data_IF_482187564525
#
_entry.id   IF_482187564525
#
_cell.length_a   1.000
_cell.length_b   1.000
_cell.length_c   1.000
_cell.angle_alpha   90.00
_cell.angle_beta   90.00
_cell.angle_gamma   90.00
#
_symmetry.space_group_name_H-M   'P 1'
#
loop_
_entity.id
_entity.type
_entity.pdbx_description
1 polymer ?
#
# COMPACT_ATOMS: atom_id res chain seq x y z
N UNK A 1 -1.62 -24.50 6.76
CA UNK A 1 -0.73 -23.31 6.86
C UNK A 1 -1.37 -21.67 7.17
N UNK A 2 -0.83 -21.21 7.77
CA UNK A 2 -1.60 -20.09 8.50
C UNK A 2 -1.52 -19.36 7.24
N UNK A 3 -2.84 -18.45 6.56
CA UNK A 3 -3.30 -17.62 5.33
C UNK A 3 -3.19 -16.19 6.04
N UNK A 4 -2.33 -15.97 6.97
CA UNK A 4 -1.87 -14.50 7.42
C UNK A 4 -0.46 -13.99 6.73
N UNK A 5 -0.76 -12.89 5.90
CA UNK A 5 0.60 -12.18 4.89
C UNK A 5 1.00 -11.04 6.08
N UNK A 6 0.09 -10.70 6.88
CA UNK A 6 0.75 -9.06 7.54
C UNK A 6 -0.06 -9.82 8.93
N UNK A 7 1.31 -9.55 10.36
CA UNK A 7 0.82 -9.62 11.86
C UNK A 7 1.36 -8.62 12.29
N UNK A 8 0.34 -8.32 13.06
CA UNK A 8 1.03 -6.70 14.16
C UNK A 8 0.39 -6.94 15.43
N UNK A 9 1.56 -7.18 16.37
CA UNK A 9 0.91 -7.65 17.50
C UNK A 9 2.09 -6.16 18.70
N UNK A 10 0.72 -6.54 18.90
CA UNK A 10 0.79 -5.17 20.41
C UNK A 10 1.50 -3.65 19.60
N UNK A 11 1.29 -3.63 18.98
CA UNK A 11 2.39 -2.53 18.17
C UNK A 11 2.25 -1.01 18.71
N UNK A 12 3.38 -0.83 18.89
CA UNK A 12 3.01 0.89 19.35
C UNK A 12 4.01 1.90 19.11
N UNK A 13 3.46 3.10 18.47
CA UNK A 13 4.88 3.97 18.30
C UNK A 13 4.42 5.09 18.55
N UNK A 14 5.82 5.40 19.61
CA UNK A 14 6.19 6.93 20.20
C UNK A 14 7.32 7.95 19.30
N UNK A 15 6.57 8.70 19.06
CA UNK A 15 7.89 9.96 18.23
C UNK A 15 8.51 10.81 19.46
N UNK A 16 9.33 10.87 19.94
CA UNK A 16 10.14 11.85 20.82
C UNK A 16 11.59 12.75 20.41
N UNK A 17 11.09 13.58 20.24
CA UNK A 17 12.37 14.86 19.78
C UNK A 17 12.27 16.14 20.67
N UNK A 18 13.06 16.40 21.11
CA UNK A 18 13.77 17.15 21.96
C UNK A 18 12.28 16.97 23.24
N UNK A 19 12.02 18.29 23.37
CA UNK A 19 10.93 18.11 24.63
C UNK A 19 8.93 17.53 23.70
N UNK A 20 9.26 17.17 22.51
CA UNK A 20 7.98 16.41 21.74
C UNK A 20 8.04 15.36 22.37
N UNK A 21 7.01 14.42 22.79
CA UNK A 21 6.67 13.10 23.53
C UNK A 21 5.11 12.98 22.79
N UNK A 22 5.01 11.91 21.81
CA UNK A 22 3.93 12.16 21.43
C UNK A 22 4.08 10.37 20.73
N UNK A 23 2.72 9.85 21.82
CA UNK A 23 2.64 8.38 21.87
C UNK A 23 1.37 7.95 20.52
N UNK A 24 1.76 7.69 19.50
CA UNK A 24 0.73 7.35 17.98
C UNK A 24 -0.22 6.41 18.21
N UNK A 25 0.47 5.09 18.21
CA UNK A 25 0.24 3.63 18.01
C UNK A 25 0.35 3.14 19.47
N UNK A 26 -0.66 2.05 19.96
CA UNK A 26 -1.36 1.93 21.84
C UNK A 26 -1.17 0.59 21.80
N UNK A 27 -0.42 -0.39 21.03
CA UNK A 27 -0.45 -2.01 21.69
C UNK A 27 -1.91 -2.07 20.13
N UNK A 28 -1.24 -2.20 19.07
CA UNK A 28 -2.29 -2.11 17.77
C UNK A 28 -1.73 -3.71 17.35
N UNK A 29 -2.75 -4.57 17.62
CA UNK A 29 -3.34 -5.81 17.25
C UNK A 29 -3.96 -5.81 15.29
N UNK A 30 -3.31 -6.66 14.38
CA UNK A 30 -4.17 -7.06 13.57
C UNK A 30 -3.53 -7.63 12.40
N UNK A 31 -4.37 -8.82 11.81
CA UNK A 31 -4.05 -9.76 11.07
C UNK A 31 -4.16 -9.55 9.88
N UNK A 32 -4.06 -9.74 8.73
CA UNK A 32 -4.41 -9.44 7.12
C UNK A 32 -3.94 -10.77 6.71
N UNK A 33 -4.86 -11.66 5.84
CA UNK A 33 -5.16 -12.42 5.43
C UNK A 33 -5.31 -12.81 3.74
N UNK A 34 -4.73 -13.44 3.14
CA UNK A 34 -4.45 -13.63 1.76
C UNK A 34 -5.89 -12.89 0.84
N UNK A 35 -5.87 -12.20 -0.14
CA UNK A 35 -7.28 -11.88 -0.66
C UNK A 35 -7.74 -11.03 0.08
N UNK A 36 -7.80 -10.64 1.60
CA UNK A 36 -8.70 -9.89 2.14
C UNK A 36 -8.34 -8.71 1.90
N UNK A 37 -9.81 -7.56 1.99
CA UNK A 37 -9.79 -6.17 1.85
C UNK A 37 -10.24 -5.48 3.25
N UNK A 38 -9.00 -5.05 3.74
CA UNK A 38 -9.39 -4.25 4.92
C UNK A 38 -9.49 -3.03 4.90
N UNK A 39 -10.53 -2.27 5.65
CA UNK A 39 -10.41 -0.48 5.56
C UNK A 39 -10.14 -0.40 7.18
N UNK A 40 -9.26 0.71 7.32
CA UNK A 40 -9.19 1.30 8.58
C UNK A 40 -9.37 2.56 8.43
N UNK A 41 -10.59 2.90 9.13
CA UNK A 41 -11.24 4.59 8.85
C UNK A 41 -10.39 5.12 10.32
N UNK A 42 -10.10 6.33 10.21
CA UNK A 42 -9.78 7.27 11.47
C UNK A 42 -9.70 8.57 10.78
N UNK A 43 -9.91 9.34 11.88
CA UNK A 43 -9.34 10.68 10.89
C UNK A 43 -8.29 11.51 10.50
N UNK A 44 -8.06 12.93 10.26
CA UNK A 44 -6.62 13.20 9.97
C UNK A 44 -6.29 13.29 11.54
N UNK A 45 -4.41 12.64 11.67
CA UNK A 45 -3.57 12.83 12.50
C UNK A 45 -3.91 11.49 13.41
N UNK A 46 -4.53 10.57 13.14
CA UNK A 46 -5.25 9.28 14.27
C UNK A 46 -3.92 8.51 13.99
N UNK A 47 -2.86 8.48 12.79
CA UNK A 47 -1.97 7.23 13.55
C UNK A 47 -2.44 6.69 12.10
N UNK A 48 -3.23 6.64 10.95
CA UNK A 48 -3.02 5.80 9.80
C UNK A 48 -1.93 5.40 8.72
N UNK A 49 -1.49 6.12 8.92
CA UNK A 49 -0.13 6.54 7.54
C UNK A 49 0.71 5.94 8.30
N UNK A 50 1.25 6.44 9.94
CA UNK A 50 1.86 5.85 10.43
C UNK A 50 1.84 3.87 10.69
N UNK A 51 0.96 3.60 10.67
CA UNK A 51 0.43 2.22 10.84
C UNK A 51 0.77 1.39 9.98
N UNK A 52 0.10 2.31 8.14
CA UNK A 52 0.93 1.27 7.42
C UNK A 52 2.23 1.31 6.90
N UNK A 53 3.20 2.84 7.50
CA UNK A 53 4.54 2.98 7.23
C UNK A 53 4.98 1.50 8.05
N UNK A 54 4.43 1.10 9.36
CA UNK A 54 4.94 -0.06 10.37
C UNK A 54 4.98 -1.26 9.59
N UNK A 55 3.18 -0.93 9.50
CA UNK A 55 3.11 -2.89 8.26
C UNK A 55 4.14 -2.98 7.32
N UNK A 56 4.41 -2.28 6.95
CA UNK A 56 5.32 -1.93 5.19
C UNK A 56 7.12 -1.57 5.62
N UNK A 57 7.15 -2.07 7.12
CA UNK A 57 8.39 -1.90 7.28
C UNK A 57 9.51 -0.83 6.85
N UNK A 58 8.51 0.78 6.67
CA UNK A 58 9.07 1.50 6.23
C UNK A 58 9.40 2.54 6.99
N UNK A 59 9.16 1.86 8.24
CA UNK A 59 9.49 2.78 10.13
C UNK A 59 9.37 1.46 11.00
N UNK A 60 10.08 1.29 11.84
CA UNK A 60 10.13 0.26 13.14
C UNK A 60 9.25 1.01 13.76
N UNK A 61 8.65 0.23 14.80
CA UNK A 61 7.81 0.40 16.20
C UNK A 61 8.65 0.54 17.26
N UNK A 62 8.30 1.16 17.90
CA UNK A 62 8.81 1.71 19.70
C UNK A 62 8.63 0.11 20.50
N UNK A 63 7.22 -0.43 20.25
CA UNK A 63 6.51 -1.90 20.84
C UNK A 63 6.15 -2.27 20.27
N UNK A 64 6.38 -4.07 20.58
CA UNK A 64 5.09 -4.69 20.16
C UNK A 64 6.67 -5.38 18.71
N UNK A 65 5.74 -5.75 17.69
CA UNK A 65 6.26 -5.95 16.11
C UNK A 65 5.23 -6.40 14.87
N UNK A 66 5.90 -6.26 13.84
CA UNK A 66 5.55 -6.71 12.52
C UNK A 66 5.99 -7.81 12.21
N UNK A 67 4.70 -8.84 11.31
CA UNK A 67 5.83 -9.60 10.81
C UNK A 67 4.96 -9.87 9.52
N UNK A 68 5.97 -9.89 8.28
CA UNK A 68 5.37 -10.14 6.88
C UNK A 68 5.64 -11.42 6.21
N UNK A 69 4.81 -12.33 5.91
CA UNK A 69 5.40 -13.72 5.55
C UNK A 69 5.82 -14.50 6.45
N UNK A 70 5.19 -14.46 7.51
CA UNK A 70 6.16 -15.15 9.13
C UNK A 70 7.91 -14.63 9.17
N UNK A 71 7.91 -13.32 9.16
CA UNK A 71 9.32 -12.52 9.07
C UNK A 71 9.13 -11.49 9.99
N UNK A 72 9.87 -11.47 11.20
CA UNK A 72 9.96 -10.13 11.77
C UNK A 72 10.79 -8.93 11.30
N UNK A 73 9.62 -7.83 10.68
CA UNK A 73 11.05 -7.01 9.55
C UNK A 73 11.42 -5.97 11.12
N UNK A 74 11.36 -5.87 12.30
CA UNK A 74 12.37 -5.14 13.66
C UNK A 74 13.72 -6.11 13.59
N UNK A 75 13.43 -7.56 13.14
CA UNK A 75 14.65 -7.87 13.29
C UNK A 75 15.86 -8.42 11.98
N UNK A 76 15.48 -8.00 10.99
CA UNK A 76 16.02 -7.74 9.81
C UNK A 76 16.92 -6.84 9.20
N UNK A 77 18.18 -7.13 8.81
CA UNK A 77 18.58 -5.63 8.04
C UNK A 77 17.99 -4.50 7.05
N UNK A 78 18.13 -3.70 7.04
CA UNK A 78 17.86 -3.09 6.36
C UNK A 78 17.65 -3.27 4.38
N UNK A 79 18.35 -3.64 4.34
CA UNK A 79 18.52 -4.42 3.11
C UNK A 79 17.89 -5.92 2.89
N UNK A 80 17.36 -6.51 3.41
CA UNK A 80 16.69 -7.82 3.91
C UNK A 80 15.05 -7.36 4.20
N UNK A 81 15.04 -6.28 5.02
CA UNK A 81 13.45 -5.84 5.22
C UNK A 81 12.99 -5.18 3.88
N UNK A 82 13.88 -4.44 2.98
CA UNK A 82 13.80 -3.99 1.73
C UNK A 82 13.98 -4.95 0.68
N UNK A 83 14.05 -5.92 0.67
CA UNK A 83 13.91 -6.89 -0.27
C UNK A 83 12.80 -7.67 0.30
N UNK A 84 12.34 -7.81 1.44
CA UNK A 84 10.91 -8.70 1.86
C UNK A 84 9.99 -8.51 0.98
N UNK A 85 10.23 -6.19 1.54
CA UNK A 85 8.73 -5.49 1.26
C UNK A 85 9.05 -5.59 -0.78
N UNK A 86 9.80 -5.41 -1.01
CA UNK A 86 9.64 -5.54 -3.04
C UNK A 86 9.45 -7.12 -3.09
N UNK A 87 9.18 -8.13 -2.41
CA UNK A 87 9.39 -9.17 -3.15
C UNK A 87 7.58 -9.52 -2.40
N UNK A 88 7.48 -8.89 -1.22
CA UNK A 88 5.86 -9.57 -0.77
C UNK A 88 4.90 -8.19 -0.57
N UNK A 89 5.25 -6.75 -0.75
CA UNK A 89 4.37 -5.60 -0.54
C UNK A 89 4.31 -4.62 -1.83
N UNK A 90 2.87 -4.52 -1.94
CA UNK A 90 3.44 -3.19 -3.13
C UNK A 90 2.30 -1.69 -2.15
N UNK A 91 2.74 -0.95 -2.65
CA UNK A 91 2.69 0.58 -1.69
C UNK A 91 1.29 1.68 -2.88
N UNK A 92 0.71 2.19 -2.41
CA UNK A 92 -0.42 3.17 -3.09
C UNK A 92 -0.22 4.24 -2.27
N UNK A 93 -0.01 5.50 -2.67
CA UNK A 93 -0.33 6.83 -1.78
C UNK A 93 -1.55 7.72 -2.14
N UNK A 94 -2.09 8.73 -1.26
CA UNK A 94 -2.46 9.30 -1.86
C UNK A 94 -1.58 10.60 -2.97
N UNK A 95 -0.97 10.75 -2.88
CA UNK A 95 0.11 11.73 -4.16
C UNK A 95 0.74 11.04 -5.04
N UNK A 96 0.33 9.58 -5.26
CA UNK A 96 0.86 8.67 -6.31
C UNK A 96 2.18 8.45 -5.69
N UNK A 97 3.07 9.93 -5.70
CA UNK A 97 4.81 9.35 -5.92
C UNK A 97 5.29 8.91 -6.89
N UNK A 98 4.42 9.14 -8.38
CA UNK A 98 5.29 8.93 -9.66
C UNK A 98 6.93 9.41 -9.80
N UNK A 99 7.62 8.76 -9.84
CA UNK A 99 9.35 10.17 -10.07
C UNK A 99 8.68 10.48 -11.89
N UNK A 100 8.70 12.06 -11.73
CA UNK A 100 8.27 12.70 -12.92
C UNK A 100 9.12 13.06 -14.06
N UNK A 101 10.56 12.30 -14.08
CA UNK A 101 11.45 12.06 -14.82
C UNK A 101 11.33 10.92 -15.52
N UNK A 102 10.64 10.17 -14.80
CA UNK A 102 10.38 8.49 -16.09
C UNK A 102 9.00 8.61 -16.24
N UNK A 103 8.50 8.09 -17.78
CA UNK A 103 7.91 7.54 -18.26
C UNK A 103 6.32 6.54 -17.30
N UNK A 104 5.35 6.30 -17.27
CA UNK A 104 4.20 5.68 -16.62
C UNK A 104 5.00 4.22 -16.91
N UNK A 105 5.64 3.53 -18.06
CA UNK A 105 6.29 2.45 -17.85
C UNK A 105 7.31 2.09 -17.25
N UNK A 106 8.17 3.39 -17.73
CA UNK A 106 9.50 3.57 -16.42
C UNK A 106 8.80 3.30 -14.85
N UNK A 107 8.22 3.87 -14.56
CA UNK A 107 7.57 4.03 -13.14
C UNK A 107 7.21 2.69 -12.31
N UNK A 108 6.28 2.39 -13.46
CA UNK A 108 5.85 0.50 -13.29
C UNK A 108 7.20 -0.44 -13.21
N UNK A 109 7.63 -0.14 -14.27
CA UNK A 109 8.78 -1.16 -14.02
C UNK A 109 9.83 -1.33 -12.91
N UNK A 110 9.68 0.09 -12.66
CA UNK A 110 10.96 0.54 -11.31
C UNK A 110 11.03 -0.73 -10.22
N UNK A 111 10.07 -1.54 -9.52
CA UNK A 111 10.52 -2.39 -8.71
C UNK A 111 10.79 -3.68 -9.08
N UNK A 112 10.42 -4.05 -10.10
CA UNK A 112 11.42 -4.97 -10.87
C UNK A 112 12.13 -5.42 -11.49
N UNK A 113 13.10 -3.91 -11.60
CA UNK A 113 14.45 -3.69 -12.20
C UNK A 113 15.12 -3.64 -10.74
N UNK A 114 14.41 -2.87 -9.79
CA UNK A 114 15.43 -3.13 -8.09
C UNK A 114 15.08 -4.52 -7.63
N UNK A 115 14.35 -5.40 -7.98
CA UNK A 115 14.52 -7.00 -7.96
C UNK A 115 15.51 -7.57 -8.85
N UNK A 116 16.39 -6.89 -9.45
CA UNK A 116 16.90 -7.45 -10.49
C UNK A 116 17.02 -8.66 -11.84
N UNK A 117 15.41 -8.08 -12.35
CA UNK A 117 14.71 -8.49 -13.37
C UNK A 117 15.24 -7.61 -14.48
N UNK A 118 15.48 -8.32 -15.66
CA UNK A 118 16.42 -7.50 -16.92
C UNK A 118 15.10 -7.00 -17.68
N UNK A 119 16.01 -5.88 -17.79
CA UNK A 119 15.33 -4.75 -18.25
C UNK A 119 14.22 -5.15 -19.65
N UNK A 120 14.27 -5.66 -20.32
CA UNK A 120 13.37 -5.89 -21.39
C UNK A 120 11.83 -6.83 -20.85
N UNK A 121 11.96 -7.44 -19.93
CA UNK A 121 11.47 -8.65 -18.97
C UNK A 121 10.67 -7.46 -18.29
N UNK A 122 11.43 -6.56 -17.44
CA UNK A 122 10.51 -5.46 -16.74
C UNK A 122 9.64 -4.93 -17.32
N UNK A 123 10.12 -4.08 -18.50
CA UNK A 123 9.40 -3.24 -19.62
C UNK A 123 8.04 -4.38 -20.22
N UNK A 124 8.17 -5.52 -19.98
CA UNK A 124 7.02 -6.11 -20.77
C UNK A 124 6.41 -6.42 -19.42
N UNK A 125 6.19 -6.96 -18.58
CA UNK A 125 5.51 -6.96 -17.36
C UNK A 125 5.22 -5.89 -16.94
N UNK A 126 5.72 -4.35 -17.00
CA UNK A 126 5.17 -3.20 -17.08
C UNK A 126 3.85 -2.72 -17.85
N UNK A 127 4.02 -3.31 -19.11
CA UNK A 127 3.42 -2.39 -19.89
C UNK A 127 1.78 -4.02 -19.69
N UNK A 128 2.29 -5.02 -19.91
CA UNK A 128 0.83 -5.92 -19.37
C UNK A 128 0.14 -5.61 -18.29
N UNK A 129 0.41 -4.98 -17.01
CA UNK A 129 -0.54 -4.43 -16.19
C UNK A 129 -0.58 -3.16 -16.46
N UNK A 130 -0.25 -2.51 -17.19
CA UNK A 130 -0.67 -0.82 -17.46
C UNK A 130 -1.22 -1.05 -18.40
N UNK A 131 -1.48 -2.11 -19.25
CA UNK A 131 -2.94 -2.38 -20.17
C UNK A 131 -3.85 -2.76 -19.08
N UNK A 132 -3.73 -3.29 -18.58
CA UNK A 132 -5.16 -4.10 -17.53
C UNK A 132 -5.79 -2.59 -16.83
N UNK A 133 -4.94 -2.02 -16.13
CA UNK A 133 -5.06 -1.02 -15.92
C UNK A 133 -5.95 0.56 -16.51
N UNK A 134 -5.97 0.26 -18.00
CA UNK A 134 -6.41 0.86 -18.86
C UNK A 134 -5.36 1.90 -19.61
N UNK A 135 -4.10 1.77 -19.75
CA UNK A 135 -3.05 2.91 -19.56
C UNK A 135 -2.51 2.17 -20.62
N UNK A 136 -2.83 1.23 -21.79
CA UNK A 136 -1.92 0.98 -22.71
C UNK A 136 -1.57 2.62 -23.68
N UNK A 137 -2.43 2.50 -23.75
CA UNK A 137 -1.66 4.29 -24.84
C UNK A 137 -1.39 5.03 -24.20
N UNK A 138 -1.00 5.26 -22.98
CA UNK A 138 -0.19 6.08 -21.81
C UNK A 138 0.99 5.44 -21.33
N UNK A 139 1.90 4.51 -22.00
CA UNK A 139 3.03 4.31 -21.33
C UNK A 139 4.36 4.68 -21.79
N UNK A 140 3.90 5.73 -22.48
CA UNK A 140 5.30 6.38 -22.86
C UNK A 140 5.05 8.63 -22.18
N UNK A 141 3.94 8.07 -21.54
CA UNK A 141 3.67 10.22 -20.97
C UNK A 141 4.39 9.54 -19.50
N UNK A 142 4.92 10.71 -19.22
CA UNK A 142 5.21 11.26 -18.08
C UNK A 142 4.09 11.86 -17.33
N UNK A 143 4.04 11.65 -15.70
CA UNK A 143 3.29 11.97 -15.00
C UNK A 143 2.88 13.15 -15.36
N UNK A 144 3.58 14.79 -16.07
CA UNK A 144 2.68 15.69 -15.84
C UNK A 144 1.44 15.31 -16.83
N UNK A 145 1.70 14.64 -17.84
CA UNK A 145 1.14 14.78 -19.29
C UNK A 145 -0.09 13.74 -18.52
N UNK A 146 0.04 12.89 -17.70
CA UNK A 146 -1.00 12.00 -16.95
C UNK A 146 -2.54 12.82 -16.12
N UNK A 147 -3.50 12.35 -16.14
CA UNK A 147 -5.08 12.75 -15.12
C UNK A 147 -4.52 12.53 -14.10
N UNK A 148 -5.56 13.13 -12.98
CA UNK A 148 -5.47 12.46 -11.82
C UNK A 148 -5.41 11.20 -11.33
N UNK A 149 -6.70 10.51 -12.20
CA UNK A 149 -7.09 9.35 -12.27
C UNK A 149 -6.09 8.43 -13.27
N UNK A 150 -5.16 8.84 -14.15
CA UNK A 150 -4.19 8.04 -14.85
C UNK A 150 -3.31 8.24 -14.08
N UNK A 151 -2.65 9.03 -13.05
CA UNK A 151 -1.65 8.85 -12.32
C UNK A 151 -2.18 7.94 -10.98
N UNK A 152 -3.29 7.62 -10.83
CA UNK A 152 -2.93 6.59 -10.16
C UNK A 152 -3.62 5.90 -10.44
N UNK A 153 -3.96 5.18 -11.53
CA UNK A 153 -4.15 3.49 -12.19
C UNK A 153 -2.45 3.73 -12.69
N UNK A 154 -1.53 4.16 -13.00
CA UNK A 154 0.07 3.79 -12.74
C UNK A 154 0.40 3.82 -11.47
N UNK A 155 0.03 4.24 -10.49
CA UNK A 155 0.77 3.62 -9.08
C UNK A 155 0.22 2.77 -8.83
N UNK A 156 -1.34 2.63 -9.00
CA UNK A 156 -1.63 0.87 -8.89
C UNK A 156 -1.13 -0.39 -9.36
N UNK A 157 -0.58 0.19 -10.81
CA UNK A 157 0.18 -1.22 -11.84
C UNK A 157 1.42 -0.97 -10.71
N UNK A 158 2.17 0.03 -10.67
CA UNK A 158 3.27 -0.15 -10.10
C UNK A 158 3.11 -0.55 -8.82
N UNK A 159 2.22 -0.66 -8.02
CA UNK A 159 2.22 -1.59 -6.57
C UNK A 159 1.79 -3.35 -7.08
N UNK A 160 1.59 -3.55 -7.97
CA UNK A 160 0.90 -4.20 -8.44
C UNK A 160 2.02 -5.39 -9.62
N UNK A 161 2.63 -4.58 -10.29
CA UNK A 161 3.48 -5.48 -11.03
C UNK A 161 4.31 -6.23 -10.55
N UNK A 162 5.12 -6.60 -9.37
CA UNK A 162 5.43 -7.14 -8.44
C UNK A 162 4.88 -9.04 -8.07
N UNK A 163 3.74 -8.71 -8.18
CA UNK A 163 2.65 -9.27 -7.89
C UNK A 163 3.15 -9.81 -6.35
N UNK A 164 2.73 -8.71 -5.39
CA UNK A 164 2.82 -8.51 -3.69
C UNK A 164 1.33 -9.44 -3.25
N UNK A 165 1.66 -10.14 -2.09
CA UNK A 165 0.76 -10.83 -1.30
C UNK A 165 -0.20 -10.12 -0.92
N UNK A 166 0.19 -8.67 -0.25
CA UNK A 166 -0.60 -7.18 0.19
C UNK A 166 -0.12 -6.13 -0.51
N UNK A 167 -1.53 -5.36 -0.90
CA UNK A 167 -0.82 -3.55 -1.12
C UNK A 167 -1.57 -2.79 0.35
N UNK A 168 -0.36 -2.26 0.29
CA UNK A 168 -1.13 -0.57 1.38
C UNK A 168 -1.13 0.48 0.76
N UNK A 169 -2.60 0.49 1.13
CA UNK A 169 -3.24 2.13 0.22
C UNK A 169 -3.10 3.08 1.09
N UNK A 170 -2.93 4.25 1.12
CA UNK A 170 -3.10 5.35 2.25
C UNK A 170 -3.60 6.23 1.19
N UNK A 171 -5.13 6.57 1.02
CA UNK A 171 -6.08 7.72 0.77
C UNK A 171 -5.75 7.07 -0.72
N UNK A 172 -5.95 6.16 -1.23
CA UNK A 172 -5.85 6.22 -2.70
C UNK A 172 -7.20 6.48 -3.58
N UNK A 173 -7.79 7.33 -3.35
CA UNK A 173 -8.96 7.99 -3.76
C UNK A 173 -9.04 9.22 -3.45
N UNK A 174 -8.35 9.80 -2.63
CA UNK A 174 -8.57 11.04 -1.92
C UNK A 174 -8.17 12.32 -2.33
N UNK A 175 -7.64 12.20 -3.78
CA UNK A 175 -7.42 13.32 -4.31
C UNK A 175 -8.28 13.67 -5.84
N UNK A 176 -9.14 12.66 -6.04
CA UNK A 176 -9.85 12.12 -7.09
C UNK A 176 -11.44 12.54 -6.55
N UNK A 177 -11.83 13.37 -8.01
CA UNK A 177 -13.64 13.07 -7.96
C UNK A 177 -14.28 12.40 -7.51
N UNK A 178 -15.62 11.93 -7.65
CA UNK A 178 -15.71 11.00 -7.19
C UNK A 178 -16.78 9.79 -8.08
N UNK A 179 -16.32 10.24 -8.92
CA UNK A 179 -16.40 9.46 -10.37
C UNK A 179 -15.48 8.83 -10.81
N UNK A 180 -14.26 9.25 -10.74
CA UNK A 180 -13.06 8.70 -11.09
C UNK A 180 -12.93 7.77 -9.72
N UNK A 181 -12.85 8.66 -8.81
CA UNK A 181 -12.54 7.71 -7.13
C UNK A 181 -13.26 6.03 -7.06
N UNK A 182 -14.51 6.08 -7.64
CA UNK A 182 -15.42 5.07 -7.95
C UNK A 182 -14.53 4.08 -9.12
N UNK A 183 -14.46 4.28 -9.93
CA UNK A 183 -13.88 3.54 -11.44
C UNK A 183 -12.46 3.45 -11.07
N UNK A 184 -11.48 3.96 -9.72
CA UNK A 184 -10.25 3.41 -9.37
C UNK A 184 -10.69 2.38 -8.20
N UNK A 185 -11.54 2.18 -7.54
CA UNK A 185 -12.16 1.58 -6.93
C UNK A 185 -12.48 0.27 -6.95
N UNK A 186 -13.22 0.17 -7.83
CA UNK A 186 -13.79 -0.65 -8.86
C UNK A 186 -12.37 -1.80 -9.56
N UNK A 187 -11.72 -0.91 -10.22
CA UNK A 187 -10.44 -1.54 -10.76
C UNK A 187 -9.53 -2.30 -9.41
N UNK A 188 -9.19 -1.55 -8.29
CA UNK A 188 -8.92 -2.15 -7.38
C UNK A 188 -9.50 -3.30 -6.82
N UNK A 189 -10.69 -3.42 -7.19
CA UNK A 189 -11.70 -4.58 -6.70
C UNK A 189 -11.19 -5.86 -7.45
N UNK A 190 -11.60 -5.60 -8.75
CA UNK A 190 -10.84 -6.82 -9.66
C UNK A 190 -9.90 -7.41 -10.16
N UNK A 191 -8.91 -6.31 -9.57
CA UNK A 191 -8.02 -6.83 -9.64
C UNK A 191 -7.20 -7.48 -7.94
N UNK A 192 -7.86 -7.17 -7.08
CA UNK A 192 -8.06 -8.28 -5.85
C UNK A 192 -8.57 -9.61 -6.21
N UNK A 193 -9.35 -9.62 -6.71
CA UNK A 193 -10.20 -10.70 -6.89
C UNK A 193 -9.45 -11.27 -8.27
N UNK A 194 -8.51 -11.11 -9.17
CA UNK A 194 -8.21 -11.93 -10.26
C UNK A 194 -6.39 -12.25 -9.85
N UNK A 195 -5.96 -11.53 -8.71
CA UNK A 195 -4.94 -11.49 -8.22
C UNK A 195 -4.60 -12.53 -7.04
N UNK A 196 -5.80 -12.30 -6.17
CA UNK A 196 -5.93 -12.85 -4.65
C UNK A 196 -4.65 -12.39 -3.89
N UNK A 197 -4.37 -11.10 -3.72
CA UNK A 197 -3.82 -9.97 -3.80
C UNK A 197 -4.78 -9.10 -2.82
N UNK A 198 -4.19 -9.09 -1.19
CA UNK A 198 -5.01 -8.67 -0.08
C UNK A 198 -4.45 -6.80 0.05
N UNK A 199 -5.56 -6.21 0.24
CA UNK A 199 -5.77 -4.58 0.40
C UNK A 199 -6.16 -4.26 1.71
N UNK A 200 -5.11 -3.33 2.05
CA UNK A 200 -5.43 -2.34 3.57
C UNK A 200 -5.37 -1.15 2.93
N UNK A 201 -6.45 -0.58 3.32
CA UNK A 201 -6.75 0.41 2.80
C UNK A 201 -6.98 1.38 4.15
N UNK A 202 -6.10 2.45 4.29
CA UNK A 202 -6.52 3.39 5.36
C UNK A 202 -7.02 4.69 4.62
N UNK A 203 -8.11 5.25 4.85
CA UNK A 203 -9.09 6.04 4.52
C UNK A 203 -9.89 6.71 6.04
N UNK A 204 -10.47 8.00 5.50
CA UNK A 204 -11.71 9.05 5.86
C UNK A 204 -13.05 8.77 5.31
N UNK A 205 -13.20 7.87 4.15
CA UNK A 205 -14.12 8.08 3.45
C UNK A 205 -15.00 6.50 3.61
N UNK A 206 -15.98 6.77 4.19
CA UNK A 206 -16.79 5.79 4.80
C UNK A 206 -17.85 4.71 3.37
N UNK A 207 -17.77 5.58 2.42
CA UNK A 207 -18.45 4.86 1.36
C UNK A 207 -17.10 3.69 0.96
N UNK A 208 -16.31 4.27 0.75
CA UNK A 208 -15.02 2.87 0.45
C UNK A 208 -15.51 2.02 1.41
N UNK A 209 -14.60 2.37 2.52
CA UNK A 209 -14.96 1.80 3.69
C UNK A 209 -15.49 0.53 3.65
N UNK A 210 -17.23 0.76 3.32
CA UNK A 210 -18.40 -0.40 3.27
C UNK A 210 -18.40 -1.50 2.55
N UNK A 211 -17.43 -0.94 1.15
CA UNK A 211 -17.02 -1.79 0.51
C UNK A 211 -16.00 -2.78 0.63
N UNK A 212 -15.44 -2.58 1.82
CA UNK A 212 -14.51 -3.85 2.32
C UNK A 212 -14.81 -5.33 3.02
N UNK A 213 -14.21 -6.20 2.69
CA UNK A 213 -14.80 -7.41 3.88
C UNK A 213 -14.11 -6.96 5.07
N UNK A 214 -13.54 -6.18 5.80
CA UNK A 214 -13.44 -5.63 7.53
C UNK A 214 -12.88 -4.45 7.50
N UNK A 215 -14.29 -3.78 8.45
CA UNK A 215 -13.61 -2.55 8.72
C UNK A 215 -13.06 -2.79 9.95
N UNK A 216 -11.92 -1.71 10.21
CA UNK A 216 -11.62 -1.35 11.57
C UNK A 216 -11.34 0.39 11.87
N UNK A 217 -11.32 0.75 12.87
CA UNK A 217 -11.25 2.06 13.46
C UNK A 217 -10.09 2.71 14.17
N UNK A 218 -9.41 2.99 13.81
CA UNK A 218 -8.25 3.84 14.74
C UNK A 218 -8.34 5.55 15.23
N UNK A 219 -8.56 5.31 16.25
CA UNK A 219 -9.18 6.23 17.54
C UNK A 219 -8.10 6.10 18.86
N UNK A 220 -7.51 7.22 18.47
CA UNK A 220 -6.51 7.90 19.62
C UNK A 220 -5.44 6.48 19.90
N UNK A 221 -5.02 5.93 18.79
CA UNK A 221 -3.78 5.25 18.74
C UNK A 221 -3.77 3.52 18.92
N UNK A 222 -5.39 3.67 19.53
CA UNK A 222 -6.22 2.54 19.33
C UNK A 222 -6.93 1.98 18.39
N UNK A 223 -6.42 0.34 17.50
CA UNK A 223 -7.73 0.15 16.43
C UNK A 223 -8.52 -1.03 17.33
N UNK A 224 -10.00 -0.69 16.73
CA UNK A 224 -11.03 -1.58 17.00
C UNK A 224 -11.90 -2.07 15.83
N UNK A 225 -12.32 -3.10 16.03
CA UNK A 225 -13.11 -3.71 14.65
C UNK A 225 -14.31 -2.54 14.76
N UNK A 226 -15.11 -2.11 13.55
CA UNK A 226 -15.89 -1.58 13.16
C UNK A 226 -17.55 -2.24 13.30
#
# INVERSE_FOLDING_TARGET
MSNVIISCQQLGKRFQEGRLDVQVLRGVDLQVRAGEKIAILGSSGSGKSTLLHLMGGLDLPSSGHVEVMGKRMDQLSDNDRGLLRNQSLGFIYQFHHLLPEFTALENVAMPLLIRGVKVPEARAQAADILDKVGLKERVDHKPAQLSGGERQRAAIARALVTRPQAVLADEPTGNLDQHTADNVFNLMQGLNDALQTAFVVVTHDLQLASRMDTVYRLHAGVLSKA
#
